data_IF_044355184557
#
_entry.id   IF_044355184557
#
_cell.length_a   1.000
_cell.length_b   1.000
_cell.length_c   1.000
_cell.angle_alpha   90.00
_cell.angle_beta   90.00
_cell.angle_gamma   90.00
#
_symmetry.space_group_name_H-M   'P 1'
#
loop_
_entity.id
_entity.type
_entity.pdbx_description
1 polymer ?
#
# COMPACT_ATOMS: atom_id res chain seq x y z
N UNK A 1 0.69 20.39 -3.87
CA UNK A 1 1.92 19.25 -3.46
C UNK A 1 2.91 19.52 -3.95
N UNK A 2 3.67 20.21 -4.06
CA UNK A 2 4.63 20.75 -5.01
C UNK A 2 6.11 19.73 -4.37
N UNK A 3 5.54 19.58 -2.73
CA UNK A 3 6.87 18.81 -2.12
C UNK A 3 6.40 17.16 -2.47
N UNK A 4 5.30 17.05 -2.76
CA UNK A 4 5.18 15.54 -2.76
C UNK A 4 5.74 14.60 -4.21
N UNK A 5 6.59 13.60 -3.74
CA UNK A 5 7.32 12.70 -4.84
C UNK A 5 6.36 12.45 -5.59
N UNK A 6 5.44 11.27 -4.91
CA UNK A 6 4.17 10.48 -5.51
C UNK A 6 3.36 11.60 -6.48
N UNK A 7 3.47 12.98 -6.22
CA UNK A 7 2.48 13.50 -6.97
C UNK A 7 2.96 13.87 -8.16
N UNK A 8 4.74 14.24 -8.43
CA UNK A 8 5.60 14.46 -8.69
C UNK A 8 5.47 13.24 -10.41
N UNK A 9 5.28 12.12 -9.69
CA UNK A 9 5.63 11.02 -10.22
C UNK A 9 4.71 10.65 -10.85
N UNK A 10 2.87 10.67 -10.49
CA UNK A 10 1.92 10.65 -10.76
C UNK A 10 1.85 11.96 -11.92
N UNK A 11 2.44 12.58 -12.01
CA UNK A 11 2.35 13.84 -12.61
C UNK A 11 3.10 13.96 -14.36
N UNK A 12 3.95 12.95 -13.96
CA UNK A 12 5.34 12.65 -15.20
C UNK A 12 6.96 13.49 -14.75
N UNK A 13 6.48 14.77 -13.35
CA UNK A 13 7.42 15.49 -13.62
C UNK A 13 8.76 14.61 -13.41
N UNK A 14 8.80 13.52 -12.02
CA UNK A 14 9.64 12.44 -11.75
C UNK A 14 9.18 11.57 -12.41
N UNK A 15 10.34 10.63 -13.51
CA UNK A 15 10.36 9.47 -14.15
C UNK A 15 10.32 8.20 -13.20
N UNK A 16 9.24 7.27 -13.25
CA UNK A 16 9.00 6.63 -12.52
C UNK A 16 9.04 5.18 -13.52
N UNK A 17 9.05 3.89 -13.04
CA UNK A 17 9.07 2.61 -13.68
C UNK A 17 7.46 2.09 -13.65
N UNK A 18 6.70 2.81 -14.51
CA UNK A 18 5.02 2.41 -14.07
C UNK A 18 4.69 1.08 -14.75
N UNK A 19 4.10 0.60 -14.10
CA UNK A 19 3.51 -0.79 -14.11
C UNK A 19 1.94 -0.41 -14.85
N UNK A 20 1.19 -0.10 -14.75
CA UNK A 20 -0.09 0.40 -14.85
C UNK A 20 -0.82 1.16 -14.57
N UNK A 21 -1.49 2.23 -15.25
CA UNK A 21 -1.81 3.62 -15.32
C UNK A 21 -3.23 3.34 -15.69
N UNK A 22 -4.31 4.49 -14.73
CA UNK A 22 -5.63 4.52 -15.54
C UNK A 22 -5.75 6.00 -15.08
N UNK A 23 -7.16 6.36 -15.41
CA UNK A 23 -7.02 7.79 -14.87
C UNK A 23 -7.06 8.01 -13.57
N UNK A 24 -7.39 7.25 -12.64
CA UNK A 24 -7.23 7.92 -11.21
C UNK A 24 -6.13 7.38 -10.48
N UNK A 25 -5.34 6.01 -10.99
CA UNK A 25 -4.05 5.62 -10.36
C UNK A 25 -3.47 5.14 -10.85
N UNK A 26 -2.37 5.02 -10.12
CA UNK A 26 -0.65 4.47 -10.55
C UNK A 26 -0.03 3.49 -9.96
N UNK A 27 0.08 2.30 -10.73
CA UNK A 27 1.08 1.77 -10.15
C UNK A 27 2.12 1.50 -10.55
N UNK A 28 4.02 1.57 -9.60
CA UNK A 28 4.46 1.71 -10.48
C UNK A 28 6.24 0.91 -8.98
N UNK A 29 7.17 0.90 -9.55
CA UNK A 29 7.97 0.11 -9.29
C UNK A 29 8.84 1.06 -7.79
N UNK A 30 8.84 0.54 -6.57
CA UNK A 30 9.68 0.82 -5.78
C UNK A 30 10.75 0.84 -5.81
N UNK A 31 11.82 1.58 -5.71
CA UNK A 31 12.83 1.83 -6.34
C UNK A 31 14.17 1.42 -4.97
N UNK A 32 13.28 0.97 -3.97
CA UNK A 32 13.92 0.56 -2.21
C UNK A 32 14.44 -0.32 -2.77
N UNK A 33 15.74 -1.33 -2.71
CA UNK A 33 15.85 -2.28 -3.40
C UNK A 33 16.07 -3.32 -2.08
N UNK A 34 14.74 -3.31 -1.38
CA UNK A 34 14.41 -4.42 -0.58
C UNK A 34 14.14 -6.05 -0.79
N UNK A 35 13.34 -5.93 -1.56
CA UNK A 35 12.50 -7.43 -2.33
C UNK A 35 12.27 -6.83 -3.83
N UNK A 36 12.22 -8.12 -4.56
CA UNK A 36 12.33 -8.09 -6.33
C UNK A 36 10.46 -8.08 -6.40
N UNK A 37 10.44 -7.30 -7.19
CA UNK A 37 8.57 -6.57 -7.19
C UNK A 37 8.07 -5.97 -6.31
N UNK A 38 8.40 -5.58 -5.67
CA UNK A 38 8.26 -4.31 -4.86
C UNK A 38 7.60 -3.21 -5.18
N UNK A 39 5.98 -2.99 -5.32
CA UNK A 39 5.02 -2.14 -6.22
C UNK A 39 4.44 -1.27 -5.42
N UNK A 40 4.35 -0.40 -5.88
CA UNK A 40 3.45 1.16 -5.30
C UNK A 40 2.43 1.39 -6.14
N UNK A 41 1.12 1.18 -5.05
CA UNK A 41 -0.25 1.68 -6.13
C UNK A 41 -0.58 2.85 -5.40
N UNK A 42 -0.95 4.30 -6.36
CA UNK A 42 -0.96 5.48 -5.54
C UNK A 42 -2.65 5.97 -5.87
N UNK A 43 -2.94 6.74 -5.59
CA UNK A 43 -3.93 7.66 -6.56
C UNK A 43 -3.22 8.39 -7.13
N UNK A 44 -3.97 9.17 -8.54
CA UNK A 44 -3.34 10.52 -8.60
C UNK A 44 -3.31 11.95 -8.15
N UNK A 45 -4.59 11.51 -7.17
CA UNK A 45 -4.93 12.85 -6.22
C UNK A 45 -4.40 12.70 -5.35
N UNK A 46 -4.07 13.50 -4.48
CA UNK A 46 -2.98 13.96 -3.44
C UNK A 46 -4.50 13.61 -1.68
N UNK A 47 -3.62 12.60 -1.31
CA UNK A 47 -4.68 12.30 0.00
C UNK A 47 -3.02 11.95 1.23
N UNK A 48 -3.30 12.22 2.12
CA UNK A 48 -1.90 11.88 2.93
C UNK A 48 -1.86 10.30 3.59
N UNK A 49 -3.22 9.58 3.71
CA UNK A 49 -3.15 8.10 4.10
C UNK A 49 -4.84 8.13 4.12
N UNK A 50 -5.13 6.65 4.31
CA UNK A 50 -6.67 6.04 4.66
C UNK A 50 -7.35 6.74 5.49
N UNK A 51 -6.75 7.66 6.24
CA UNK A 51 -8.19 8.62 6.94
C UNK A 51 -8.46 9.81 6.44
N UNK A 52 -8.11 10.41 5.52
CA UNK A 52 -8.18 11.45 4.31
C UNK A 52 -8.70 11.47 3.57
N UNK A 53 -8.13 10.11 2.63
CA UNK A 53 -8.66 9.40 1.52
C UNK A 53 -10.29 8.68 1.40
N UNK A 54 -11.20 9.99 0.03
CA UNK A 54 -12.41 9.30 -0.04
C UNK A 54 -12.67 8.27 -0.42
N UNK A 55 -14.03 7.87 0.18
CA UNK A 55 -14.49 6.15 -0.53
C UNK A 55 -14.38 5.91 -1.87
N UNK A 56 -14.41 6.82 -3.30
CA UNK A 56 -14.37 6.75 -4.63
C UNK A 56 -13.05 6.33 -4.95
N UNK A 57 -11.90 6.90 -4.46
CA UNK A 57 -10.77 6.87 -4.35
C UNK A 57 -9.93 5.80 -3.67
N UNK A 58 -10.84 5.82 -2.59
CA UNK A 58 -10.07 4.24 -1.65
C UNK A 58 -10.99 2.68 -2.91
N UNK A 59 -11.60 3.14 -3.22
CA UNK A 59 -12.38 2.00 -4.28
C UNK A 59 -11.26 1.80 -5.39
N UNK A 60 -10.74 2.98 -5.89
CA UNK A 60 -10.19 2.90 -7.44
C UNK A 60 -8.68 2.27 -7.20
N UNK A 61 -7.69 3.01 -6.04
CA UNK A 61 -6.88 2.54 -5.42
C UNK A 61 -6.83 0.28 -4.96
N UNK A 62 -7.92 0.03 -4.39
CA UNK A 62 -7.76 -1.26 -4.52
C UNK A 62 -8.51 -1.97 -5.37
N UNK A 63 -9.27 -1.31 -6.14
CA UNK A 63 -9.47 -1.84 -7.83
C UNK A 63 -7.78 -2.50 -8.50
N UNK A 64 -7.68 -1.64 -8.58
CA UNK A 64 -5.48 -1.22 -9.11
C UNK A 64 -5.16 -2.52 -8.17
N UNK A 65 -5.34 -2.39 -7.18
CA UNK A 65 -4.55 -3.31 -6.52
C UNK A 65 -4.79 -4.63 -6.47
N UNK A 66 -5.68 -4.85 -6.69
CA UNK A 66 -6.46 -6.11 -7.38
C UNK A 66 -5.74 -6.68 -8.41
N UNK A 67 -5.80 -5.52 -9.48
CA UNK A 67 -5.73 -6.15 -10.68
C UNK A 67 -3.75 -6.37 -11.15
N UNK A 68 -3.00 -5.73 -10.08
CA UNK A 68 -2.00 -6.11 -10.51
C UNK A 68 -1.23 -7.01 -9.34
N UNK A 69 -2.07 -7.60 -8.25
CA UNK A 69 -1.86 -8.87 -7.68
C UNK A 69 -2.57 -9.89 -8.40
N UNK A 70 -3.33 -10.21 -9.12
CA UNK A 70 -3.88 -11.15 -10.32
C UNK A 70 -2.93 -11.16 -11.09
N UNK A 71 -2.10 -10.14 -11.50
CA UNK A 71 -1.44 -10.19 -12.94
C UNK A 71 -0.06 -10.71 -12.16
N UNK A 72 0.44 -10.40 -10.82
CA UNK A 72 1.67 -10.99 -10.58
C UNK A 72 1.31 -12.52 -10.38
N UNK A 73 0.35 -13.08 -9.65
CA UNK A 73 0.19 -14.25 -9.46
C UNK A 73 -0.58 -15.35 -11.28
N UNK A 74 -1.02 -14.35 -11.90
CA UNK A 74 -1.51 -15.24 -13.05
C UNK A 74 -0.27 -15.37 -14.20
N UNK A 75 0.87 -14.26 -14.03
CA UNK A 75 1.33 -13.79 -15.30
C UNK A 75 2.98 -13.70 -15.05
N UNK A 76 3.37 -13.46 -13.82
CA UNK A 76 4.40 -13.27 -13.60
C UNK A 76 5.43 -14.40 -12.58
N UNK A 77 4.48 -15.93 -12.33
CA UNK A 77 5.63 -16.40 -11.63
C UNK A 77 5.16 -16.70 -10.16
N UNK A 78 4.37 -15.46 -9.43
CA UNK A 78 4.17 -15.73 -8.06
C UNK A 78 3.17 -16.47 -7.90
N UNK A 79 3.20 -16.85 -6.29
CA UNK A 79 2.09 -17.36 -5.78
C UNK A 79 1.20 -16.67 -4.76
N UNK A 80 1.95 -15.66 -4.44
CA UNK A 80 0.62 -14.93 -3.16
C UNK A 80 1.38 -12.99 -3.56
N UNK A 81 0.40 -12.59 -2.59
CA UNK A 81 0.85 -11.39 -2.47
C UNK A 81 0.70 -10.51 -0.69
N UNK A 82 1.56 -10.01 -0.24
CA UNK A 82 1.29 -9.30 0.77
C UNK A 82 0.78 -7.58 0.36
N UNK A 83 -0.05 -7.06 1.31
CA UNK A 83 -0.61 -5.76 1.03
C UNK A 83 -0.43 -5.08 2.47
N UNK A 84 0.76 -4.21 2.22
CA UNK A 84 1.09 -3.42 3.48
C UNK A 84 0.42 -1.68 3.03
N UNK A 85 0.32 -1.08 3.88
CA UNK A 85 -0.21 0.26 4.08
C UNK A 85 0.03 0.91 5.40
N UNK A 86 0.47 1.64 5.43
CA UNK A 86 0.85 2.48 6.90
C UNK A 86 -0.19 4.16 6.56
N UNK A 87 -0.57 4.19 7.71
CA UNK A 87 -1.51 5.72 7.94
C UNK A 87 -0.86 6.33 9.22
N UNK A 88 0.05 7.25 9.62
CA UNK A 88 0.37 8.22 9.88
C UNK A 88 1.79 7.81 10.56
N UNK A 89 3.09 8.34 11.15
CA UNK A 89 4.09 8.57 11.36
C UNK A 89 4.27 6.75 12.60
N UNK A 90 3.20 6.80 13.61
CA UNK A 90 3.51 5.95 14.64
C UNK A 90 3.23 4.78 13.63
N UNK A 91 2.23 4.40 12.44
CA UNK A 91 2.63 3.23 12.27
C UNK A 91 3.61 3.19 10.86
N UNK A 92 4.70 3.96 11.01
CA UNK A 92 5.25 3.80 10.15
C UNK A 92 5.33 4.29 8.70
N UNK A 93 4.43 5.46 8.47
CA UNK A 93 3.98 6.18 7.41
C UNK A 93 5.31 7.40 7.01
N UNK A 94 6.44 6.51 5.93
CA UNK A 94 7.39 7.52 5.21
C UNK A 94 7.16 8.65 4.44
N UNK A 95 6.53 8.43 3.85
CA UNK A 95 5.90 9.30 2.38
C UNK A 95 4.50 9.86 2.54
N UNK A 96 4.12 10.88 2.81
CA UNK A 96 2.26 11.38 3.08
C UNK A 96 1.90 11.35 2.18
N UNK A 97 1.73 10.60 1.28
CA UNK A 97 0.83 10.51 -0.22
C UNK A 97 0.17 8.54 -0.12
N UNK A 98 -1.19 8.99 0.05
CA UNK A 98 -1.57 7.27 -0.08
C UNK A 98 -1.07 6.27 -0.92
N UNK A 99 -0.45 5.36 -0.21
CA UNK A 99 -0.34 4.03 -1.01
C UNK A 99 0.00 3.13 -0.54
N UNK A 100 -0.49 1.61 -0.88
CA UNK A 100 -0.45 0.51 -0.76
C UNK A 100 1.11 -0.43 -1.38
N UNK A 101 1.74 -0.94 -0.50
CA UNK A 101 2.69 -1.30 -1.14
C UNK A 101 2.10 -3.27 -1.74
N UNK A 102 2.41 -3.14 -2.49
CA UNK A 102 2.33 -5.37 -2.60
C UNK A 102 3.71 -5.85 -2.66
N UNK A 103 3.76 -6.71 -2.43
CA UNK A 103 5.48 -7.16 -1.97
C UNK A 103 5.00 -8.89 -2.32
N UNK A 104 5.06 -9.24 -3.45
CA UNK A 104 5.25 -10.55 -4.24
C UNK A 104 5.38 -11.76 -3.44
N UNK A 105 4.73 -12.85 -3.38
CA UNK A 105 5.72 -13.97 -2.40
C UNK A 105 5.51 -15.36 -3.48
N UNK A 106 6.63 -15.87 -2.77
CA UNK A 106 6.69 -17.39 -3.23
C UNK A 106 6.70 -18.27 -2.04
N UNK A 107 6.73 -19.37 -2.14
CA UNK A 107 6.72 -20.29 -1.09
C UNK A 107 8.37 -20.27 -0.74
N UNK A 108 8.89 -20.03 0.30
CA UNK A 108 10.04 -20.60 0.94
C UNK A 108 10.64 -19.47 0.87
N UNK A 109 10.81 -18.17 0.13
CA UNK A 109 11.01 -16.75 -0.25
C UNK A 109 12.36 -16.35 0.48
N UNK A 110 11.57 -16.64 1.88
CA UNK A 110 13.07 -15.75 3.02
C UNK A 110 12.18 -14.38 3.08
N UNK A 111 11.24 -13.91 2.60
CA UNK A 111 10.88 -12.66 3.02
C UNK A 111 10.02 -13.01 4.16
N UNK A 112 10.09 -12.06 5.12
CA UNK A 112 9.20 -11.61 6.22
C UNK A 112 8.69 -9.94 5.99
N UNK A 113 7.86 -10.12 5.79
CA UNK A 113 6.61 -9.07 5.56
C UNK A 113 5.59 -8.72 6.50
N UNK A 114 5.55 -10.06 7.36
CA UNK A 114 4.38 -9.76 9.01
C UNK A 114 5.40 -9.58 10.10
N UNK A 115 5.39 -8.86 10.86
CA UNK A 115 5.85 -8.01 11.95
C UNK A 115 5.31 -9.23 13.09
N UNK A 116 6.50 -9.70 13.83
CA UNK A 116 6.19 -10.53 15.06
C UNK A 116 6.00 -9.34 16.40
N UNK A 117 4.75 -9.52 16.96
CA UNK A 117 4.21 -8.54 18.05
C UNK A 117 4.38 -9.80 19.21
N UNK A 118 4.88 -8.47 20.21
CA UNK A 118 4.89 -8.94 21.46
C UNK A 118 4.26 -9.42 22.11
N UNK A 119 2.93 -9.58 21.77
CA UNK A 119 1.58 -9.64 23.12
C UNK A 119 1.26 -8.71 23.16
N UNK A 120 -0.47 -8.89 23.38
CA UNK A 120 -1.58 -7.62 24.13
C UNK A 120 -1.03 -7.34 25.54
N UNK A 121 -1.33 -6.28 25.93
CA UNK A 121 -0.96 -6.50 27.53
C UNK A 121 -2.13 -5.84 28.25
N UNK A 122 -3.16 -5.60 27.83
CA UNK A 122 -4.62 -5.01 28.23
C UNK A 122 -5.51 -6.40 28.68
N UNK A 123 -6.36 -6.40 29.09
CA UNK A 123 -7.67 -7.26 29.03
C UNK A 123 -8.54 -7.11 27.95
N UNK A 124 -8.70 -7.87 27.16
CA UNK A 124 -9.96 -8.29 25.68
C UNK A 124 -11.01 -6.90 25.60
N UNK A 125 -11.56 -7.97 26.81
CA UNK A 125 -12.82 -7.24 26.63
C UNK A 125 -13.31 -5.66 27.29
N UNK A 126 -11.99 -5.03 28.01
CA UNK A 126 -12.16 -3.01 27.62
C UNK A 126 -11.27 -2.82 27.12
N UNK A 127 -10.56 -3.69 25.89
CA UNK A 127 -10.38 -3.31 24.57
C UNK A 127 -11.22 -3.34 24.09
N UNK A 128 -11.85 -4.16 23.66
CA UNK A 128 -13.28 -4.25 23.08
C UNK A 128 -14.13 -3.28 23.20
N UNK A 129 -14.41 -2.50 24.51
CA UNK A 129 -15.35 -1.84 24.34
C UNK A 129 -15.03 -0.27 23.86
N UNK A 130 -13.23 -0.13 24.23
CA UNK A 130 -13.41 0.90 23.71
C UNK A 130 -13.30 1.33 22.14
N UNK A 131 -12.77 -0.06 20.90
CA UNK A 131 -12.58 -0.13 20.13
C UNK A 131 -14.17 -0.33 19.27
N UNK A 132 -14.80 -0.84 19.41
CA UNK A 132 -16.14 -0.92 19.15
C UNK A 132 -16.38 0.31 18.56
N UNK A 133 -17.31 0.02 17.28
CA UNK A 133 -17.70 1.21 16.73
C UNK A 133 -19.08 1.17 17.18
N UNK A 134 -19.76 2.60 17.77
CA UNK A 134 -20.72 2.83 18.63
C UNK A 134 -21.24 3.93 17.55
N UNK A 135 -22.63 3.41 16.73
CA UNK A 135 -23.40 4.51 15.96
C UNK A 135 -24.84 4.81 16.43
#
# INVERSE_FOLDING_TARGET
MDDCIFCKIASGEIQGLRIYENDETLAFMDIAKDVDGHILVIPKKHYINILDCDSETLSAVTRTTKIISNHLTEHCGYEGVNLLNASDESAGQSVPHFHIHIIPRKKDDGIDAWPKFEGAKEDIQAVFEKVRVKE
#
